data_IF_575635786017
#
_entry.id   IF_575635786017
#
_cell.length_a   1.000
_cell.length_b   1.000
_cell.length_c   1.000
_cell.angle_alpha   90.00
_cell.angle_beta   90.00
_cell.angle_gamma   90.00
#
_symmetry.space_group_name_H-M   'P 1'
#
loop_
_entity.id
_entity.type
_entity.pdbx_description
1 polymer ?
#
# COMPACT_ATOMS: atom_id res chain seq x y z
N UNK A 1 1.88 22.62 -3.70
CA UNK A 1 2.94 23.16 -4.96
C UNK A 1 3.84 21.37 -5.32
N UNK A 2 3.33 20.61 -4.17
CA UNK A 2 4.09 18.97 -4.40
C UNK A 2 3.21 18.19 -5.79
N UNK A 3 2.00 18.58 -5.94
CA UNK A 3 0.75 18.00 -6.26
C UNK A 3 0.79 18.92 -8.07
N UNK A 4 1.00 20.16 -7.76
CA UNK A 4 1.46 20.76 -9.17
C UNK A 4 2.49 20.39 -9.74
N UNK A 5 3.75 20.35 -9.05
CA UNK A 5 4.78 19.74 -9.46
C UNK A 5 4.86 18.56 -10.40
N UNK A 6 4.44 17.55 -9.64
CA UNK A 6 3.92 15.77 -10.33
C UNK A 6 2.79 16.19 -11.07
N UNK A 7 1.78 17.30 -11.26
CA UNK A 7 1.25 17.33 -12.42
C UNK A 7 1.59 18.15 -13.71
N UNK A 8 2.57 19.48 -13.42
CA UNK A 8 3.35 20.28 -14.20
C UNK A 8 4.27 19.29 -15.01
N UNK A 9 5.36 18.92 -14.19
CA UNK A 9 5.98 17.63 -15.32
C UNK A 9 5.52 16.74 -16.36
N UNK A 10 3.99 16.41 -16.31
CA UNK A 10 3.61 15.87 -17.19
C UNK A 10 2.34 16.23 -17.81
N UNK A 11 2.02 17.11 -17.69
CA UNK A 11 1.04 18.01 -18.11
C UNK A 11 1.65 19.25 -18.83
N UNK A 12 2.62 19.25 -19.50
CA UNK A 12 3.21 21.04 -20.26
C UNK A 12 3.18 20.38 -21.68
N UNK A 13 2.43 19.24 -22.15
CA UNK A 13 2.34 18.97 -23.48
C UNK A 13 1.64 18.73 -24.32
N UNK A 14 0.03 18.19 -23.21
CA UNK A 14 -1.31 17.64 -23.85
C UNK A 14 -2.36 18.70 -23.63
N UNK A 15 -2.49 19.53 -24.69
CA UNK A 15 -3.58 20.20 -24.51
C UNK A 15 -4.94 19.42 -23.61
N UNK A 16 -5.51 20.51 -23.25
CA UNK A 16 -6.83 19.87 -22.05
C UNK A 16 -8.22 19.71 -22.17
N UNK A 17 -8.22 18.80 -24.17
CA UNK A 17 -9.26 17.63 -23.88
C UNK A 17 -8.85 16.38 -23.89
N UNK A 18 -9.25 15.95 -22.84
CA UNK A 18 -8.96 14.27 -22.55
C UNK A 18 -8.96 14.18 -20.79
N UNK A 19 -9.05 15.45 -20.02
CA UNK A 19 -8.03 15.23 -18.51
C UNK A 19 -8.40 14.28 -17.34
N UNK A 20 -10.04 14.00 -17.82
CA UNK A 20 -10.35 12.92 -16.24
C UNK A 20 -9.38 11.61 -16.88
N UNK A 21 -9.75 10.87 -17.82
CA UNK A 21 -8.78 9.39 -18.11
C UNK A 21 -7.38 9.75 -17.94
N UNK A 22 -6.62 10.82 -17.92
CA UNK A 22 -5.21 11.06 -17.97
C UNK A 22 -5.50 11.42 -16.33
N UNK A 23 -5.74 12.24 -15.77
CA UNK A 23 -5.98 12.04 -14.06
C UNK A 23 -5.82 10.57 -13.34
N UNK A 24 -6.78 10.11 -13.82
CA UNK A 24 -7.66 8.66 -13.48
C UNK A 24 -6.27 7.52 -13.87
N UNK A 25 -5.95 7.83 -14.97
CA UNK A 25 -4.78 6.43 -15.29
C UNK A 25 -3.43 6.73 -14.56
N UNK A 26 -2.88 8.51 -14.41
CA UNK A 26 -1.73 8.60 -13.67
C UNK A 26 -1.82 7.82 -11.93
N UNK A 27 -3.55 8.36 -11.50
CA UNK A 27 -3.51 7.79 -10.15
C UNK A 27 -3.51 5.81 -10.23
N UNK A 28 -4.19 5.54 -11.12
CA UNK A 28 -4.23 4.07 -11.54
C UNK A 28 -3.12 3.44 -11.48
N UNK A 29 -2.04 4.57 -12.34
CA UNK A 29 -0.81 3.58 -12.64
C UNK A 29 0.41 3.68 -11.26
N UNK A 30 -0.43 4.58 -10.56
CA UNK A 30 0.37 4.87 -8.81
C UNK A 30 -0.06 4.20 -7.72
N UNK A 31 -0.33 3.02 -7.66
CA UNK A 31 -0.92 2.20 -6.54
C UNK A 31 -0.88 3.00 -5.47
N UNK A 32 -0.09 3.19 -4.67
CA UNK A 32 0.32 3.96 -3.38
C UNK A 32 -0.44 5.31 -3.60
N UNK A 33 -0.58 6.66 -4.90
CA UNK A 33 -1.23 7.53 -4.56
C UNK A 33 -2.31 6.91 -4.85
N UNK A 34 -2.93 6.19 -5.50
CA UNK A 34 -4.82 5.45 -5.16
C UNK A 34 -4.82 5.21 -4.35
N UNK A 35 -4.25 4.09 -3.22
CA UNK A 35 -3.95 3.95 -1.99
C UNK A 35 -4.47 5.25 -0.96
N UNK A 36 -3.68 5.77 -1.36
CA UNK A 36 -3.73 7.37 -0.55
C UNK A 36 -4.95 7.98 -0.25
N UNK A 37 -5.03 8.04 -1.45
CA UNK A 37 -6.36 8.63 -1.68
C UNK A 37 -8.03 8.04 -1.31
N UNK A 38 -7.90 6.64 -1.74
CA UNK A 38 -9.39 6.15 -0.74
C UNK A 38 -8.84 6.00 0.56
N UNK A 39 -7.73 6.08 1.13
CA UNK A 39 -7.26 6.01 2.51
C UNK A 39 -8.18 6.98 2.86
N UNK A 40 -7.25 8.82 2.49
CA UNK A 40 -7.45 9.55 3.07
C UNK A 40 -9.31 10.23 2.87
N UNK A 41 -9.60 9.99 1.68
CA UNK A 41 -11.09 10.32 1.42
C UNK A 41 -11.84 9.46 1.17
N UNK A 42 -11.92 8.28 1.66
CA UNK A 42 -13.25 7.03 1.60
C UNK A 42 -12.93 6.64 2.81
N UNK A 43 -11.55 6.31 4.19
CA UNK A 43 -11.33 5.48 5.53
C UNK A 43 -11.54 6.77 6.25
N UNK A 44 -10.94 7.59 6.50
CA UNK A 44 -9.92 8.50 7.78
C UNK A 44 -11.67 9.42 8.20
N UNK A 45 -12.29 9.95 6.87
CA UNK A 45 -12.91 10.95 7.61
C UNK A 45 -14.71 10.12 7.91
N UNK A 46 -15.15 8.74 7.12
CA UNK A 46 -16.17 7.89 7.68
C UNK A 46 -15.75 7.42 8.98
N UNK A 47 -14.59 6.94 9.03
CA UNK A 47 -14.16 6.41 10.12
C UNK A 47 -14.40 7.22 11.52
N UNK A 48 -14.22 8.42 11.14
CA UNK A 48 -14.36 9.32 12.15
C UNK A 48 -15.86 10.18 12.47
N UNK A 49 -16.26 9.78 11.30
CA UNK A 49 -17.90 10.13 11.48
C UNK A 49 -18.73 9.12 12.39
N UNK A 50 -18.38 7.44 11.76
CA UNK A 50 -19.05 6.22 12.86
C UNK A 50 -18.28 6.41 13.80
N UNK A 51 -17.56 6.76 14.42
CA UNK A 51 -16.79 6.42 15.72
C UNK A 51 -17.97 6.36 17.12
N UNK A 52 -17.75 5.73 18.04
CA UNK A 52 -18.88 5.35 19.13
C UNK A 52 -18.93 6.95 19.99
N UNK A 53 -17.62 7.24 20.44
CA UNK A 53 -17.51 9.17 20.61
C UNK A 53 -16.42 9.51 20.46
N UNK A 54 -16.04 10.70 21.03
CA UNK A 54 -15.38 11.94 20.40
C UNK A 54 -13.33 11.58 20.43
N UNK A 55 -13.51 10.88 22.00
CA UNK A 55 -12.17 10.04 22.16
C UNK A 55 -11.90 9.18 21.07
N UNK A 56 -12.80 8.40 20.57
CA UNK A 56 -12.58 7.42 19.48
C UNK A 56 -12.26 8.26 17.86
N UNK A 57 -12.81 8.81 17.68
CA UNK A 57 -13.32 9.56 16.52
C UNK A 57 -11.33 10.57 16.42
N UNK A 58 -11.14 11.11 17.67
CA UNK A 58 -9.97 11.73 17.64
C UNK A 58 -8.75 10.99 17.96
N UNK A 59 -8.86 9.85 18.06
CA UNK A 59 -7.86 8.75 17.77
C UNK A 59 -7.56 8.60 17.02
N UNK A 60 -8.65 7.74 16.05
CA UNK A 60 -8.69 7.36 14.60
C UNK A 60 -8.08 8.90 13.69
N UNK A 61 -8.51 10.06 13.99
CA UNK A 61 -8.28 11.58 13.18
C UNK A 61 -6.76 11.46 13.54
N UNK A 62 -6.49 11.01 14.35
CA UNK A 62 -4.95 11.28 15.27
C UNK A 62 -3.69 10.54 13.97
N UNK A 63 -4.16 8.77 14.53
CA UNK A 63 -3.67 7.94 13.60
C UNK A 63 -3.66 7.57 12.02
N UNK A 64 -4.63 8.31 11.69
CA UNK A 64 -4.61 8.45 10.39
C UNK A 64 -3.89 9.42 9.68
N UNK A 65 -3.63 10.93 10.75
CA UNK A 65 -2.59 11.93 10.31
C UNK A 65 -1.60 11.56 10.17
N UNK A 66 -1.14 10.51 11.35
CA UNK A 66 0.39 9.99 11.69
C UNK A 66 0.57 8.90 10.00
N UNK A 67 -0.28 7.82 10.15
CA UNK A 67 -0.02 7.15 8.63
C UNK A 67 0.10 7.99 7.50
N UNK A 68 -0.51 9.42 7.10
CA UNK A 68 -0.40 10.55 6.26
C UNK A 68 1.19 11.34 6.51
N UNK A 69 1.56 11.44 7.33
CA UNK A 69 3.00 12.07 7.03
C UNK A 69 3.81 11.13 7.03
N UNK A 70 3.95 10.06 8.04
CA UNK A 70 4.79 9.09 8.07
C UNK A 70 5.25 8.18 6.39
N UNK A 71 3.50 7.72 6.17
CA UNK A 71 3.70 6.74 4.76
C UNK A 71 4.05 7.93 3.16
N UNK A 72 3.30 9.23 3.98
CA UNK A 72 3.35 9.97 2.59
C UNK A 72 4.45 11.21 2.27
N UNK A 73 4.25 11.58 3.88
CA UNK A 73 4.82 13.34 3.23
C UNK A 73 7.15 12.26 3.98
N UNK A 74 6.92 11.57 4.72
CA UNK A 74 8.56 11.03 4.87
C UNK A 74 9.25 10.71 3.47
N UNK A 75 8.88 9.77 2.61
CA UNK A 75 9.58 9.24 1.62
C UNK A 75 10.42 10.53 0.44
N UNK A 76 9.02 11.48 0.45
CA UNK A 76 9.37 12.56 -0.30
C UNK A 76 10.53 13.55 -0.04
N UNK A 77 10.95 13.46 1.21
CA UNK A 77 12.11 14.08 2.21
C UNK A 77 13.24 13.00 2.22
N UNK A 78 13.40 11.77 2.69
CA UNK A 78 14.21 10.80 3.45
C UNK A 78 14.64 10.55 1.66
N UNK A 79 14.07 9.52 0.73
CA UNK A 79 14.21 8.91 -0.32
C UNK A 79 15.61 10.32 -1.15
N UNK A 80 14.85 11.33 -1.50
CA UNK A 80 16.45 12.17 -1.99
C UNK A 80 17.24 12.19 -1.95
N UNK A 81 17.24 12.07 -0.06
CA UNK A 81 19.27 12.36 0.61
C UNK A 81 19.64 10.72 0.72
N UNK A 82 18.77 10.15 0.77
CA UNK A 82 19.09 8.30 0.86
C UNK A 82 19.78 7.81 -0.65
N UNK A 83 18.92 8.31 -1.74
CA UNK A 83 19.22 7.96 -3.19
C UNK A 83 21.02 8.87 -3.66
N UNK A 84 20.77 9.97 -3.17
CA UNK A 84 21.85 10.86 -3.44
C UNK A 84 23.24 9.95 -2.32
N UNK A 85 22.85 9.95 -1.20
CA UNK A 85 24.48 9.24 -0.55
C UNK A 85 24.25 8.12 -1.01
N UNK A 86 23.80 6.82 -1.33
CA UNK A 86 24.18 5.80 -2.18
C UNK A 86 24.75 5.48 -3.43
N UNK A 87 24.19 6.76 -4.36
CA UNK A 87 24.70 7.12 -5.80
C UNK A 87 26.04 7.65 -5.89
N UNK A 88 26.31 8.51 -4.48
CA UNK A 88 27.55 9.20 -4.72
C UNK A 88 28.18 8.25 -3.89
N UNK A 89 28.38 7.33 -3.06
CA UNK A 89 29.04 6.16 -2.53
C UNK A 89 29.48 5.27 -3.49
N UNK A 90 28.94 5.02 -4.36
CA UNK A 90 29.18 3.56 -5.35
C UNK A 90 29.59 4.34 -6.14
N UNK A 91 30.14 5.76 -6.69
CA UNK A 91 30.36 6.65 -7.58
C UNK A 91 29.46 6.64 -9.10
N UNK A 92 28.86 6.57 -8.75
CA UNK A 92 27.76 5.89 -10.05
C UNK A 92 26.98 7.43 -10.42
N UNK A 93 27.04 8.46 -9.83
CA UNK A 93 26.60 10.31 -9.99
C UNK A 93 27.51 10.58 -9.01
N UNK A 94 28.09 11.74 -9.54
CA UNK A 94 29.31 12.43 -9.51
C UNK A 94 28.46 14.04 -9.33
N UNK A 95 27.63 14.56 -10.21
CA UNK A 95 27.42 15.49 -10.08
C UNK A 95 25.84 15.44 -10.40
N UNK A 96 25.24 15.64 -8.85
CA UNK A 96 23.60 16.01 -8.33
C UNK A 96 22.54 16.72 -9.26
N UNK A 97 22.98 16.72 -10.68
CA UNK A 97 21.95 16.91 -11.15
C UNK A 97 20.92 16.48 -11.50
N UNK A 98 19.56 16.58 -11.79
CA UNK A 98 18.36 15.77 -11.52
C UNK A 98 18.28 14.98 -12.34
N UNK A 99 19.11 14.14 -13.29
CA UNK A 99 18.91 14.15 -13.97
C UNK A 99 19.38 12.69 -14.12
N UNK A 100 21.13 12.69 -13.94
CA UNK A 100 22.18 10.85 -13.83
C UNK A 100 21.28 10.74 -12.05
N UNK A 101 20.75 11.26 -11.76
CA UNK A 101 19.72 10.68 -10.21
C UNK A 101 18.50 9.92 -11.30
N UNK A 102 18.14 9.47 -12.08
CA UNK A 102 16.87 8.79 -12.53
C UNK A 102 17.12 7.65 -13.39
N UNK A 103 18.57 7.31 -13.20
CA UNK A 103 19.42 6.01 -13.30
C UNK A 103 18.82 5.16 -12.17
N UNK A 104 18.16 5.18 -11.36
CA UNK A 104 17.47 4.70 -9.78
C UNK A 104 16.16 4.09 -11.05
N UNK A 105 15.50 4.75 -11.76
CA UNK A 105 14.52 4.71 -12.79
C UNK A 105 14.63 2.98 -13.46
N UNK A 106 15.73 3.06 -13.74
CA UNK A 106 16.43 1.47 -14.41
C UNK A 106 15.69 0.14 -13.51
N UNK A 107 14.81 -0.36 -14.27
CA UNK A 107 14.13 -1.95 -13.65
C UNK A 107 15.10 -2.90 -13.81
N UNK A 108 14.75 -2.90 -12.13
CA UNK A 108 15.36 -4.37 -11.67
C UNK A 108 15.43 -5.54 -12.57
N UNK A 109 14.72 -5.76 -13.31
CA UNK A 109 14.16 -6.58 -14.67
C UNK A 109 15.99 -6.63 -15.20
N UNK A 110 16.21 -5.39 -15.42
CA UNK A 110 17.46 -5.63 -16.30
C UNK A 110 18.49 -5.56 -15.65
N UNK A 111 18.75 -5.95 -14.56
CA UNK A 111 19.70 -6.49 -13.76
C UNK A 111 19.58 -7.93 -13.10
N UNK A 112 18.91 -8.57 -13.73
CA UNK A 112 19.12 -10.17 -13.51
C UNK A 112 19.95 -10.74 -14.50
N UNK A 113 20.14 -10.14 -15.43
CA UNK A 113 21.03 -11.24 -16.05
C UNK A 113 22.46 -10.87 -16.55
N UNK A 114 23.43 -9.57 -17.34
CA UNK A 114 24.52 -9.72 -17.36
C UNK A 114 24.69 -8.04 -17.96
N UNK A 115 25.80 -7.31 -18.63
CA UNK A 115 26.05 -5.54 -18.55
C UNK A 115 25.30 -5.42 -19.79
N UNK A 116 24.73 -6.22 -21.40
CA UNK A 116 24.34 -5.70 -22.02
C UNK A 116 22.99 -5.79 -22.05
N UNK A 117 22.16 -6.52 -21.10
CA UNK A 117 20.99 -6.74 -20.68
C UNK A 117 20.72 -5.19 -19.57
N UNK A 118 21.55 -4.77 -19.13
CA UNK A 118 21.78 -3.73 -18.31
C UNK A 118 21.94 -2.49 -19.38
N UNK A 119 22.43 -2.28 -20.20
CA UNK A 119 22.73 -1.47 -21.53
C UNK A 119 21.49 -1.21 -22.37
N UNK A 120 20.56 -1.79 -22.32
CA UNK A 120 18.87 -2.04 -23.28
C UNK A 120 18.14 -1.10 -22.22
N UNK A 121 18.43 -1.67 -20.75
CA UNK A 121 17.70 -1.22 -19.89
C UNK A 121 17.64 0.42 -19.32
N UNK A 122 19.18 0.89 -19.72
CA UNK A 122 19.21 1.96 -19.59
C UNK A 122 19.17 2.79 -20.74
N UNK A 123 19.02 2.35 -21.67
CA UNK A 123 18.46 3.58 -22.65
C UNK A 123 17.24 3.33 -23.27
N UNK A 124 16.71 2.18 -22.51
CA UNK A 124 15.35 2.21 -22.63
C UNK A 124 14.80 3.05 -21.45
N UNK A 125 15.57 3.33 -20.72
CA UNK A 125 14.75 4.13 -19.47
C UNK A 125 15.09 5.81 -19.29
N UNK A 126 16.05 6.01 -20.30
CA UNK A 126 16.80 7.28 -20.85
C UNK A 126 15.49 7.67 -21.68
N UNK A 127 15.09 6.85 -22.85
CA UNK A 127 14.28 7.30 -23.78
C UNK A 127 12.72 7.27 -23.00
N UNK A 128 12.69 6.66 -22.32
CA UNK A 128 11.17 6.88 -21.85
C UNK A 128 10.72 8.46 -20.85
N UNK A 129 11.89 8.84 -20.28
CA UNK A 129 12.36 9.48 -19.56
C UNK A 129 12.42 10.90 -20.30
N UNK A 130 13.11 10.75 -21.07
CA UNK A 130 14.19 11.88 -21.92
C UNK A 130 13.62 11.71 -23.26
N UNK A 131 13.46 11.21 -24.16
CA UNK A 131 13.47 11.24 -25.31
C UNK A 131 14.34 11.14 -25.98
N UNK A 132 15.36 10.62 -25.50
CA UNK A 132 16.81 10.31 -25.59
C UNK A 132 17.27 9.16 -25.12
N UNK A 133 17.96 7.89 -26.10
CA UNK A 133 18.51 6.96 -25.30
C UNK A 133 19.93 7.27 -25.00
N UNK A 134 20.57 8.24 -25.51
CA UNK A 134 22.19 8.23 -25.38
C UNK A 134 21.92 8.98 -23.92
N UNK A 135 20.75 9.75 -23.40
CA UNK A 135 20.83 10.10 -21.76
C UNK A 135 21.85 10.10 -20.96
N UNK A 136 21.86 8.84 -20.95
CA UNK A 136 23.05 7.97 -19.96
C UNK A 136 24.01 7.46 -20.27
N UNK A 137 24.54 7.66 -21.26
CA UNK A 137 26.03 7.40 -22.16
C UNK A 137 27.08 7.34 -21.09
N UNK A 138 27.19 9.02 -20.64
CA UNK A 138 27.93 9.16 -19.61
C UNK A 138 27.95 8.39 -18.65
N UNK A 139 26.72 7.93 -17.72
CA UNK A 139 27.74 6.65 -16.85
C UNK A 139 27.84 5.59 -17.32
N UNK A 140 27.69 5.20 -18.39
CA UNK A 140 27.83 3.55 -18.79
C UNK A 140 29.45 3.93 -19.36
N UNK A 141 29.90 4.99 -20.14
CA UNK A 141 31.23 5.30 -20.48
C UNK A 141 32.22 5.70 -19.15
N UNK A 142 31.98 5.69 -18.21
CA UNK A 142 32.30 6.17 -16.77
C UNK A 142 32.95 4.60 -16.53
N UNK A 143 32.54 3.51 -16.49
CA UNK A 143 32.76 2.44 -15.96
C UNK A 143 33.77 1.39 -17.65
N UNK A 144 34.76 0.77 -16.93
CA UNK A 144 35.09 -0.28 -17.54
C UNK A 144 34.72 -1.38 -17.90
N UNK A 145 33.62 -1.69 -17.29
CA UNK A 145 33.01 -3.14 -17.27
C UNK A 145 31.32 -2.90 -16.93
N UNK A 146 30.16 -3.38 -17.82
CA UNK A 146 28.98 -3.07 -17.53
C UNK A 146 28.46 -3.76 -16.19
N UNK A 147 29.18 -4.83 -15.96
CA UNK A 147 28.86 -5.81 -15.27
C UNK A 147 29.07 -5.61 -13.79
N UNK A 148 29.91 -4.54 -13.55
CA UNK A 148 31.05 -4.02 -12.43
C UNK A 148 29.45 -2.91 -12.14
N UNK A 149 28.99 -1.72 -13.18
CA UNK A 149 27.83 -1.15 -13.06
C UNK A 149 26.58 -2.13 -12.43
N UNK A 150 26.50 -2.98 -12.90
CA UNK A 150 25.42 -3.78 -12.72
C UNK A 150 25.45 -4.11 -11.47
N UNK A 151 26.52 -4.75 -10.66
CA UNK A 151 26.71 -5.06 -9.01
C UNK A 151 26.82 -3.94 -8.29
N UNK A 152 26.66 -2.84 -8.68
CA UNK A 152 26.79 -1.44 -8.12
C UNK A 152 25.46 -0.83 -8.25
N UNK A 153 24.37 -0.87 -9.35
CA UNK A 153 23.02 -0.55 -9.22
C UNK A 153 22.05 -1.34 -8.44
N UNK A 154 22.59 -2.84 -8.55
CA UNK A 154 22.00 -3.89 -7.65
C UNK A 154 22.41 -3.61 -6.57
N UNK A 155 23.41 -3.04 -5.87
CA UNK A 155 23.92 -2.57 -4.09
C UNK A 155 22.87 -1.42 -4.09
N UNK A 156 22.98 -0.89 -4.63
CA UNK A 156 22.47 0.53 -4.79
C UNK A 156 21.01 0.92 -4.14
N UNK A 157 20.16 0.06 -5.77
CA UNK A 157 18.68 -0.07 -5.26
C UNK A 157 18.69 -1.21 -4.10
N UNK A 158 19.43 -2.40 -3.45
CA UNK A 158 19.52 -2.90 -2.61
C UNK A 158 19.15 -2.07 -1.24
N UNK A 159 20.37 -1.05 -0.59
CA UNK A 159 20.37 -0.40 0.18
C UNK A 159 19.19 0.58 0.49
N UNK A 160 19.22 1.49 -0.65
CA UNK A 160 17.93 2.28 -0.71
C UNK A 160 16.07 1.12 -0.56
N UNK A 161 16.34 0.32 -1.10
CA UNK A 161 15.04 -0.36 -0.69
C UNK A 161 14.92 -0.70 0.78
N UNK A 162 16.50 -1.20 1.43
CA UNK A 162 16.63 -1.28 2.56
C UNK A 162 16.12 -0.15 3.46
N UNK A 163 16.62 0.53 3.61
CA UNK A 163 16.74 2.02 4.42
C UNK A 163 15.33 2.52 4.51
N UNK A 164 15.04 2.74 3.17
CA UNK A 164 13.13 3.16 2.30
C UNK A 164 12.11 2.24 3.47
N UNK A 165 12.23 0.78 3.12
CA UNK A 165 11.27 0.00 3.96
C UNK A 165 11.91 0.11 5.13
N UNK A 166 12.55 0.06 5.73
CA UNK A 166 13.00 -0.01 7.36
C UNK A 166 12.33 1.10 7.98
N UNK A 167 12.54 2.45 6.83
CA UNK A 167 12.02 3.73 8.04
C UNK A 167 10.54 4.08 7.86
N UNK A 168 9.98 3.51 6.87
CA UNK A 168 8.67 3.73 6.92
C UNK A 168 8.17 2.72 7.65
N UNK A 169 8.15 1.34 7.55
CA UNK A 169 7.91 0.27 8.66
C UNK A 169 8.02 0.43 10.03
N UNK A 170 9.26 0.95 10.62
CA UNK A 170 9.03 1.28 11.61
C UNK A 170 8.27 2.27 12.13
N UNK A 171 7.94 3.51 11.15
CA UNK A 171 7.20 4.79 11.08
C UNK A 171 5.87 4.56 11.27
N UNK A 172 5.35 3.28 10.50
CA UNK A 172 4.07 2.88 10.44
C UNK A 172 3.61 1.91 11.52
N UNK A 173 4.73 1.01 12.30
CA UNK A 173 4.49 -0.02 12.97
C UNK A 173 4.41 1.06 14.58
N UNK A 174 4.76 2.05 14.67
CA UNK A 174 4.19 2.60 15.62
C UNK A 174 3.73 3.43 15.73
N UNK A 175 2.39 3.84 14.82
CA UNK A 175 1.16 4.60 15.18
C UNK A 175 0.18 3.72 16.00
N UNK A 176 -0.22 2.47 16.21
CA UNK A 176 -0.90 2.06 16.75
C UNK A 176 -0.57 2.15 18.09
N UNK A 177 0.54 2.83 18.69
CA UNK A 177 1.28 2.69 19.92
C UNK A 177 1.33 3.95 20.34
N UNK A 178 1.25 4.90 19.45
CA UNK A 178 1.37 6.23 19.62
C UNK A 178 0.20 6.94 19.65
N UNK A 179 -1.17 6.61 19.03
CA UNK A 179 -2.41 6.50 19.36
C UNK A 179 -2.85 5.96 20.54
N UNK A 180 -2.39 4.88 21.06
CA UNK A 180 -2.93 4.33 22.48
C UNK A 180 -2.28 5.17 23.33
N UNK A 181 -1.12 6.17 23.33
CA UNK A 181 -0.53 7.05 24.29
C UNK A 181 -1.19 8.18 24.18
N UNK A 182 -1.46 8.73 23.16
CA UNK A 182 -2.04 10.08 22.73
C UNK A 182 -4.16 9.59 23.64
N UNK A 183 -4.83 8.73 23.15
CA UNK A 183 -5.65 8.22 24.13
C UNK A 183 -5.41 8.53 25.24
N UNK A 184 -4.39 7.54 26.28
CA UNK A 184 -4.05 8.15 27.42
C UNK A 184 -3.75 8.81 27.86
N UNK A 185 -3.10 9.97 27.50
CA UNK A 185 -3.02 11.40 27.27
C UNK A 185 -3.93 12.41 27.55
N UNK A 186 -4.71 11.99 26.71
CA UNK A 186 -6.12 12.89 26.78
C UNK A 186 -7.44 12.59 27.39
N UNK A 187 -7.59 11.32 28.28
CA UNK A 187 -8.60 10.70 28.87
C UNK A 187 -8.76 9.84 30.45
N UNK A 188 -6.81 9.66 30.50
CA UNK A 188 -6.05 8.85 31.31
C UNK A 188 -6.65 7.72 31.29
N UNK A 189 -7.14 7.10 30.44
CA UNK A 189 -7.83 5.84 30.19
C UNK A 189 -7.07 4.83 29.39
N UNK A 190 -6.67 3.71 30.11
CA UNK A 190 -6.12 2.27 29.30
C UNK A 190 -6.73 1.42 28.59
N UNK A 191 -8.04 1.61 28.56
CA UNK A 191 -8.93 0.38 27.34
C UNK A 191 -9.19 1.01 25.88
N UNK A 192 -10.01 0.40 25.68
CA UNK A 192 -9.97 0.77 24.20
C UNK A 192 -11.10 1.50 24.12
N UNK A 193 -10.98 2.84 23.32
CA UNK A 193 -11.62 4.43 23.37
C UNK A 193 -13.32 4.15 22.76
N UNK A 194 -12.68 2.81 22.01
CA UNK A 194 -14.41 2.90 21.45
C UNK A 194 -15.52 2.58 22.31
N UNK A 195 -14.86 1.90 23.41
CA UNK A 195 -15.88 1.70 24.62
C UNK A 195 -16.39 2.16 25.53
N UNK A 196 -15.60 3.80 25.55
CA UNK A 196 -15.88 4.68 26.58
C UNK A 196 -17.49 4.79 27.14
N UNK A 197 -17.79 4.98 26.11
CA UNK A 197 -19.55 5.39 26.00
C UNK A 197 -20.82 3.91 26.36
N UNK A 198 -19.86 3.03 26.07
CA UNK A 198 -20.38 1.75 26.35
C UNK A 198 -20.41 1.05 27.27
N UNK A 199 -19.23 1.30 28.25
CA UNK A 199 -18.69 0.64 29.34
C UNK A 199 -18.25 1.93 30.44
N UNK A 200 -18.77 1.58 31.88
CA UNK A 200 -17.75 2.01 32.88
C UNK A 200 -16.31 2.11 32.65
N UNK A 201 -15.35 3.23 34.15
CA UNK A 201 -14.05 3.26 33.67
C UNK A 201 -13.32 1.80 34.29
N UNK A 202 -14.16 1.69 35.23
CA UNK A 202 -13.55 -0.21 35.79
C UNK A 202 -13.47 -1.00 35.34
N UNK A 203 -14.64 -1.44 34.38
CA UNK A 203 -14.92 -2.38 33.26
C UNK A 203 -13.74 -2.32 32.14
N UNK A 204 -13.31 -1.37 31.56
CA UNK A 204 -12.45 -0.90 30.61
C UNK A 204 -10.92 -0.43 30.72
N UNK A 205 -10.82 -0.17 32.16
CA UNK A 205 -9.52 -0.77 32.76
C UNK A 205 -9.21 -2.25 33.20
N UNK A 206 -10.34 -2.57 33.92
CA UNK A 206 -9.90 -4.49 33.74
C UNK A 206 -9.87 -5.08 32.69
N UNK A 207 -10.57 -4.58 31.53
CA UNK A 207 -9.89 -5.52 30.22
C UNK A 207 -8.73 -5.36 29.37
N UNK A 208 -7.87 -4.26 29.78
CA UNK A 208 -6.73 -3.50 29.48
C UNK A 208 -5.58 -4.52 30.63
N UNK A 209 -6.28 -4.54 31.67
CA UNK A 209 -4.70 -5.23 32.53
C UNK A 209 -4.01 -6.27 32.07
N UNK A 210 -4.42 -7.25 30.93
CA UNK A 210 -3.35 -8.19 30.37
C UNK A 210 -2.27 -7.28 29.37
N UNK A 211 -2.99 -6.33 28.53
CA UNK A 211 -1.85 -5.90 27.73
C UNK A 211 -1.44 -4.91 28.47
N UNK A 212 -1.89 -4.92 29.72
CA UNK A 212 -0.75 -3.72 30.60
C UNK A 212 0.47 -4.64 30.81
N UNK A 213 0.39 -5.45 31.34
CA UNK A 213 1.48 -6.38 32.07
C UNK A 213 2.24 -7.31 30.98
N UNK A 214 1.83 -7.24 29.52
CA UNK A 214 2.94 -7.49 28.72
C UNK A 214 2.80 -6.57 27.25
N UNK A 215 2.70 -5.47 27.76
CA UNK A 215 2.74 -4.33 26.66
C UNK A 215 4.43 -4.26 26.21
N UNK A 216 5.23 -4.09 27.13
CA UNK A 216 6.85 -4.33 26.36
C UNK A 216 7.51 -4.98 25.46
N UNK A 217 6.48 -6.51 25.95
CA UNK A 217 7.05 -7.55 25.07
C UNK A 217 6.35 -7.29 23.71
N UNK A 218 5.33 -6.84 23.54
CA UNK A 218 4.01 -6.71 22.22
C UNK A 218 5.01 -5.44 21.64
N UNK A 219 5.23 -4.64 22.21
CA UNK A 219 6.38 -3.23 21.63
C UNK A 219 7.66 -4.07 21.00
N UNK A 220 8.40 -4.85 21.79
CA UNK A 220 9.57 -5.42 21.29
C UNK A 220 8.83 -6.38 19.82
N UNK A 221 8.10 -7.59 20.08
CA UNK A 221 7.84 -7.66 18.85
C UNK A 221 7.04 -7.38 17.73
N UNK A 222 6.54 -6.21 18.18
CA UNK A 222 6.20 -5.41 16.91
C UNK A 222 7.47 -4.44 16.03
N UNK A 223 8.55 -4.21 16.41
CA UNK A 223 9.41 -3.83 16.33
C UNK A 223 10.61 -4.65 15.55
N UNK A 224 10.56 -5.76 16.42
CA UNK A 224 11.39 -7.00 15.56
C UNK A 224 10.67 -6.97 14.35
N UNK A 225 8.58 -7.17 14.21
CA UNK A 225 8.52 -7.99 13.14
C UNK A 225 8.62 -6.88 12.30
N UNK A 226 8.92 -5.58 12.51
CA UNK A 226 9.50 -4.35 11.25
C UNK A 226 10.70 -4.46 10.89
N UNK A 227 11.43 -4.70 11.51
CA UNK A 227 13.04 -4.91 11.33
C UNK A 227 13.54 -5.76 10.43
N UNK A 228 13.00 -6.83 10.70
CA UNK A 228 13.15 -8.11 9.97
C UNK A 228 13.22 -8.51 8.61
N UNK A 229 11.30 -8.08 8.45
CA UNK A 229 11.28 -7.91 6.45
C UNK A 229 12.41 -6.72 6.16
N UNK A 230 12.33 -6.01 6.49
CA UNK A 230 13.53 -4.66 6.23
C UNK A 230 14.86 -5.31 5.12
N UNK A 231 15.45 -6.15 5.84
CA UNK A 231 16.60 -6.59 6.09
C UNK A 231 16.20 -8.12 4.73
N UNK A 232 15.73 -9.00 5.22
CA UNK A 232 15.76 -9.83 4.84
C UNK A 232 15.21 -9.80 3.21
N UNK A 233 13.84 -8.95 2.73
CA UNK A 233 13.82 -8.86 1.61
C UNK A 233 14.28 -8.27 0.66
N UNK A 234 15.26 -7.00 0.78
CA UNK A 234 16.17 -6.89 0.08
C UNK A 234 16.71 -7.27 -0.46
N UNK A 235 17.63 -8.30 0.91
CA UNK A 235 18.75 -9.32 0.60
C UNK A 235 18.01 -10.58 -0.66
N UNK A 236 17.16 -11.07 -0.41
CA UNK A 236 16.54 -11.74 -0.79
C UNK A 236 16.04 -11.52 -2.83
N UNK A 237 15.66 -10.46 -2.54
CA UNK A 237 15.73 -9.86 -4.28
C UNK A 237 17.01 -9.70 -4.37
N UNK A 238 17.88 -8.90 -3.98
CA UNK A 238 19.42 -8.82 -4.63
C UNK A 238 19.99 -10.20 -4.49
N UNK A 239 20.10 -11.09 -4.12
CA UNK A 239 20.12 -12.57 -4.31
C UNK A 239 19.57 -13.07 -5.68
N UNK A 240 18.16 -13.25 -5.53
CA UNK A 240 17.23 -13.58 -6.98
C UNK A 240 18.11 -12.19 -8.35
N UNK A 241 18.79 -11.25 -8.28
CA UNK A 241 19.70 -10.20 -9.32
C UNK A 241 20.82 -11.16 -9.47
N UNK A 242 21.52 -11.46 -8.36
CA UNK A 242 22.32 -12.08 -8.86
C UNK A 242 23.26 -13.17 -9.25
N UNK A 243 21.81 -14.02 -8.62
CA UNK A 243 22.41 -15.84 -9.30
C UNK A 243 21.30 -16.03 -10.25
N UNK A 244 21.90 -16.84 -10.67
CA UNK A 244 21.10 -17.90 -11.68
C UNK A 244 21.37 -19.22 -10.45
N UNK A 245 20.41 -19.11 -9.80
CA UNK A 245 20.50 -20.64 -8.96
C UNK A 245 19.66 -21.15 -9.32
N UNK A 246 19.60 -22.87 -8.93
CA UNK A 246 18.67 -23.85 -9.45
C UNK A 246 17.70 -23.32 -8.16
N UNK A 247 17.85 -22.97 -6.96
CA UNK A 247 17.02 -22.64 -5.59
C UNK A 247 15.67 -21.86 -6.52
N UNK A 248 14.67 -22.56 -6.04
CA UNK A 248 13.23 -22.11 -6.57
C UNK A 248 13.15 -20.55 -6.15
N UNK A 249 13.28 -20.26 -4.58
CA UNK A 249 12.57 -19.21 -4.31
C UNK A 249 14.04 -17.84 -5.15
N UNK A 250 15.31 -18.11 -5.56
CA UNK A 250 15.86 -17.15 -6.03
C UNK A 250 15.86 -16.90 -7.06
N UNK A 251 15.19 -18.11 -8.21
CA UNK A 251 14.48 -18.23 -9.44
C UNK A 251 13.21 -17.35 -9.32
N UNK A 252 12.57 -17.23 -8.61
CA UNK A 252 10.90 -16.54 -8.15
C UNK A 252 11.29 -15.42 -8.33
N UNK A 253 12.11 -14.68 -7.22
CA UNK A 253 13.00 -13.42 -7.36
C UNK A 253 13.15 -12.49 -8.28
N UNK A 254 14.26 -13.54 -9.14
CA UNK A 254 14.68 -13.08 -10.54
C UNK A 254 13.57 -12.84 -11.33
N UNK A 255 12.49 -13.89 -11.64
CA UNK A 255 11.53 -13.49 -12.64
C UNK A 255 10.54 -12.65 -12.32
N UNK A 256 10.61 -12.33 -10.97
CA UNK A 256 9.73 -11.10 -10.67
C UNK A 256 10.55 -9.63 -9.59
N UNK A 257 11.64 -9.45 -10.27
CA UNK A 257 12.52 -8.32 -10.12
C UNK A 257 11.97 -7.41 -10.50
N UNK A 258 11.09 -7.15 -11.04
CA UNK A 258 10.40 -5.98 -11.93
C UNK A 258 9.18 -5.31 -10.52
N UNK A 259 8.41 -6.63 -10.04
CA UNK A 259 7.65 -6.26 -9.06
C UNK A 259 8.38 -5.37 -7.97
N UNK A 260 9.39 -5.19 -7.96
CA UNK A 260 10.38 -4.49 -6.30
C UNK A 260 10.91 -3.10 -6.85
N UNK A 261 10.39 -3.02 -8.55
CA UNK A 261 10.72 -1.76 -8.77
C UNK A 261 10.01 -0.58 -8.02
N UNK A 262 10.83 0.42 -7.85
CA UNK A 262 10.69 1.90 -7.31
C UNK A 262 10.02 2.87 -8.30
N UNK A 263 8.40 2.98 -8.72
CA UNK A 263 8.60 3.68 -9.86
C UNK A 263 9.14 5.20 -9.55
N UNK A 264 9.22 5.98 -10.25
CA UNK A 264 10.29 7.32 -10.05
C UNK A 264 10.66 7.55 -8.89
N UNK A 265 11.14 6.31 -7.81
CA UNK A 265 12.40 6.55 -7.20
C UNK A 265 12.12 7.14 -5.98
N UNK A 266 10.48 6.83 -5.92
CA UNK A 266 9.64 7.80 -5.00
C UNK A 266 8.48 6.69 -4.37
N UNK A 267 8.26 5.87 -5.12
CA UNK A 267 6.79 5.11 -5.07
C UNK A 267 7.02 3.41 -4.93
N UNK A 268 7.23 2.86 -3.50
CA UNK A 268 7.00 1.05 -3.17
C UNK A 268 6.11 0.57 -3.83
N UNK A 269 6.88 -0.73 -4.80
CA UNK A 269 6.03 -1.60 -5.19
C UNK A 269 5.00 -1.79 -4.57
N UNK A 270 3.98 -2.24 -5.73
CA UNK A 270 2.51 -3.71 -4.94
C UNK A 270 3.10 -4.83 -4.22
N UNK A 271 4.26 -5.52 -4.52
CA UNK A 271 4.55 -6.32 -3.51
C UNK A 271 5.19 -5.93 -2.37
N UNK A 272 6.33 -5.00 -2.11
CA UNK A 272 6.98 -4.26 -1.17
C UNK A 272 6.09 -3.62 0.03
N UNK A 273 4.91 -2.80 -0.98
CA UNK A 273 3.63 -2.42 0.48
C UNK A 273 2.87 -3.72 0.52
N UNK A 274 2.82 -4.25 0.02
CA UNK A 274 1.87 -5.66 1.18
C UNK A 274 2.98 -5.94 1.91
N UNK A 275 4.31 -6.77 1.71
CA UNK A 275 4.87 -6.93 3.11
C UNK A 275 4.87 -5.87 3.90
N UNK A 276 5.21 -4.93 3.52
CA UNK A 276 5.04 -3.47 4.60
C UNK A 276 3.96 -3.87 5.54
N UNK A 277 2.52 -3.45 4.48
CA UNK A 277 1.43 -3.52 5.28
C UNK A 277 1.20 -4.75 5.90
N UNK A 278 1.81 -6.06 6.20
CA UNK A 278 1.58 -7.01 7.00
C UNK A 278 2.08 -7.18 8.12
N UNK A 279 3.62 -6.47 7.89
CA UNK A 279 4.72 -6.39 9.05
C UNK A 279 4.89 -5.12 9.89
N UNK A 280 4.02 -4.16 9.36
CA UNK A 280 4.19 -2.48 10.11
C UNK A 280 2.67 -2.45 10.54
N UNK A 281 1.55 -3.06 9.88
CA UNK A 281 0.16 -2.46 9.87
C UNK A 281 -1.07 -3.41 10.20
N UNK A 282 -0.77 -4.84 9.75
CA UNK A 282 -2.00 -5.96 10.26
C UNK A 282 -1.23 -6.40 11.50
N UNK A 283 -0.18 -6.86 11.78
CA UNK A 283 0.16 -7.53 13.02
C UNK A 283 0.59 -6.20 14.39
N UNK A 284 0.84 -5.43 13.55
CA UNK A 284 0.96 -4.44 14.75
C UNK A 284 0.04 -3.78 15.49
N UNK A 285 -0.82 -3.28 14.45
CA UNK A 285 -2.21 -3.26 14.84
C UNK A 285 -3.06 -3.95 16.05
N UNK A 286 -2.45 -5.50 15.65
CA UNK A 286 -3.26 -6.48 16.71
C UNK A 286 -2.33 -6.60 18.26
N UNK A 287 -1.04 -6.49 17.72
CA UNK A 287 -0.45 -6.76 18.82
C UNK A 287 -0.40 -5.13 20.08
N UNK A 288 -0.95 -4.19 19.79
CA UNK A 288 -1.20 -2.73 20.38
C UNK A 288 -2.59 -3.03 20.36
N UNK A 289 -3.39 -3.94 20.23
CA UNK A 289 -4.70 -3.94 21.05
C UNK A 289 -5.05 -3.72 22.17
N UNK A 290 -5.62 -2.89 23.01
CA UNK A 290 -5.53 -3.12 24.42
C UNK A 290 -6.24 -3.93 25.23
N UNK A 291 -7.31 -4.70 24.70
CA UNK A 291 -7.96 -5.41 24.78
C UNK A 291 -8.85 -6.22 23.62
N UNK A 292 -9.59 -7.70 24.31
CA UNK A 292 -9.95 -8.39 22.99
C UNK A 292 -11.25 -7.62 21.78
N UNK A 293 -11.96 -6.92 22.23
CA UNK A 293 -12.69 -5.92 21.53
C UNK A 293 -12.03 -5.15 20.05
N UNK A 294 -10.82 -4.43 21.11
CA UNK A 294 -10.28 -3.74 19.97
C UNK A 294 -9.21 -4.70 18.93
N UNK A 295 -8.98 -5.79 19.36
CA UNK A 295 -8.31 -6.78 18.57
C UNK A 295 -9.25 -7.76 17.80
N UNK A 296 -10.37 -7.77 18.05
CA UNK A 296 -10.85 -7.84 17.26
C UNK A 296 -12.01 -7.33 16.30
N UNK A 297 -12.13 -5.71 16.28
CA UNK A 297 -11.91 -4.46 15.13
C UNK A 297 -10.85 -4.60 14.48
N UNK A 298 -9.49 -4.52 14.92
CA UNK A 298 -8.28 -4.56 14.60
C UNK A 298 -8.07 -5.61 13.11
N UNK A 299 -8.18 -6.65 13.96
CA UNK A 299 -8.32 -8.04 13.07
C UNK A 299 -9.59 -7.77 11.79
N UNK A 300 -10.67 -7.91 12.51
CA UNK A 300 -11.56 -7.70 11.17
C UNK A 300 -11.25 -6.42 10.40
N UNK A 301 -10.93 -5.16 11.00
CA UNK A 301 -11.01 -4.48 9.69
C UNK A 301 -9.45 -4.55 8.54
N UNK A 302 -8.12 -4.82 9.62
CA UNK A 302 -7.36 -5.04 8.89
C UNK A 302 -7.34 -5.99 7.54
N UNK A 303 -8.01 -7.25 8.26
CA UNK A 303 -8.16 -8.27 7.02
C UNK A 303 -9.27 -7.87 5.60
N UNK A 304 -10.41 -7.48 6.25
CA UNK A 304 -11.18 -6.67 5.29
C UNK A 304 -10.24 -5.24 4.28
N UNK A 305 -10.01 -4.87 4.45
CA UNK A 305 -8.68 -3.52 4.08
C UNK A 305 -7.58 -4.70 3.26
N UNK A 306 -7.47 -5.54 3.77
CA UNK A 306 -6.05 -6.33 3.51
C UNK A 306 -6.79 -6.82 1.98
N UNK A 307 -7.60 -7.29 2.10
CA UNK A 307 -8.62 -8.02 1.23
C UNK A 307 -8.66 -7.74 -0.44
N UNK A 308 -9.52 -6.04 0.18
CA UNK A 308 -10.14 -5.25 -0.73
C UNK A 308 -8.31 -4.90 -1.45
N UNK A 309 -7.71 -4.48 -0.76
CA UNK A 309 -6.61 -3.55 -1.53
C UNK A 309 -5.53 -4.51 -2.27
N UNK A 310 -5.05 -5.72 -1.85
CA UNK A 310 -4.14 -6.71 -2.00
C UNK A 310 -4.67 -7.15 -3.45
N UNK A 311 -6.50 -7.46 -3.62
CA UNK A 311 -6.66 -8.82 -4.78
C UNK A 311 -8.19 -8.40 -5.17
N UNK A 312 -8.86 -7.44 -3.96
CA UNK A 312 -10.31 -7.61 -4.18
C UNK A 312 -10.09 -6.78 -5.74
N UNK A 313 -9.51 -5.41 -5.80
CA UNK A 313 -9.91 -4.39 -6.46
C UNK A 313 -9.74 -4.96 -7.74
N UNK A 314 -8.64 -5.64 -7.79
CA UNK A 314 -8.28 -6.18 -9.45
C UNK A 314 -9.26 -7.40 -9.79
N UNK A 315 -10.20 -8.57 -8.83
CA UNK A 315 -11.64 -8.78 -8.60
C UNK A 315 -12.45 -7.91 -9.30
N UNK A 316 -12.95 -7.48 -8.63
CA UNK A 316 -13.73 -5.89 -8.89
C UNK A 316 -13.92 -5.39 -10.29
N UNK A 317 -12.87 -4.90 -10.64
CA UNK A 317 -12.20 -4.65 -12.02
C UNK A 317 -12.69 -5.44 -12.57
N UNK A 318 -12.15 -6.69 -12.47
CA UNK A 318 -12.29 -7.16 -14.20
C UNK A 318 -14.05 -7.57 -13.91
N UNK A 319 -14.44 -8.05 -12.93
CA UNK A 319 -15.85 -8.23 -12.92
C UNK A 319 -16.78 -6.94 -13.66
N UNK A 320 -16.47 -5.81 -13.21
CA UNK A 320 -17.27 -4.51 -13.80
C UNK A 320 -16.61 -4.53 -15.42
N UNK A 321 -15.48 -4.63 -15.46
CA UNK A 321 -15.07 -4.24 -16.78
C UNK A 321 -15.86 -5.01 -17.99
N UNK A 322 -16.00 -6.87 -17.35
CA UNK A 322 -16.54 -7.97 -17.81
C UNK A 322 -18.29 -7.52 -18.41
N UNK A 323 -18.83 -7.25 -17.15
CA UNK A 323 -20.29 -6.55 -17.06
C UNK A 323 -20.04 -5.83 -18.44
N UNK A 324 -19.46 -4.79 -18.01
CA UNK A 324 -19.45 -3.29 -19.42
C UNK A 324 -19.54 -4.00 -20.63
N UNK A 325 -18.57 -4.83 -20.99
CA UNK A 325 -17.94 -5.24 -22.25
C UNK A 325 -19.42 -5.91 -22.80
N UNK A 326 -20.10 -6.82 -21.65
CA UNK A 326 -21.54 -7.34 -22.16
C UNK A 326 -22.81 -6.51 -22.69
N UNK A 327 -22.73 -5.75 -21.45
CA UNK A 327 -24.14 -4.81 -21.50
C UNK A 327 -24.10 -3.62 -22.56
N UNK A 328 -22.83 -2.81 -22.24
CA UNK A 328 -22.33 -1.54 -22.89
C UNK A 328 -21.50 -1.70 -24.47
N UNK A 329 -21.55 -2.90 -24.75
CA UNK A 329 -20.25 -3.40 -25.46
C UNK A 329 -19.21 -2.89 -25.81
N UNK A 330 -18.87 -2.41 -24.65
CA UNK A 330 -17.04 -1.86 -24.70
C UNK A 330 -16.22 -3.66 -24.94
N UNK A 331 -14.90 -2.70 -24.82
CA UNK A 331 -13.91 -3.40 -25.43
C UNK A 331 -12.52 -2.84 -23.79
N UNK A 332 -13.03 -3.38 -23.00
CA UNK A 332 -12.11 -2.91 -21.30
C UNK A 332 -11.13 -4.10 -21.29
N UNK A 333 -11.68 -5.56 -21.46
CA UNK A 333 -10.91 -6.70 -21.45
C UNK A 333 -10.42 -7.27 -22.77
N UNK A 334 -8.55 -7.60 -22.67
CA UNK A 334 -8.55 -8.07 -24.31
C UNK A 334 -8.81 -9.63 -24.11
N UNK A 335 -9.95 -10.02 -25.31
CA UNK A 335 -10.34 -11.21 -25.32
C UNK A 335 -9.45 -12.17 -25.75
N UNK A 336 -8.27 -12.27 -26.30
CA UNK A 336 -7.35 -13.30 -26.35
C UNK A 336 -6.36 -13.52 -24.68
N UNK A 337 -6.13 -12.70 -23.81
CA UNK A 337 -5.76 -12.71 -22.46
C UNK A 337 -6.56 -13.07 -21.33
N UNK A 338 -7.59 -12.51 -21.80
CA UNK A 338 -8.86 -12.02 -20.48
C UNK A 338 -8.47 -10.73 -19.73
N UNK A 339 -7.37 -10.34 -20.08
CA UNK A 339 -6.71 -9.22 -18.63
C UNK A 339 -7.44 -7.74 -19.58
N UNK A 340 -8.00 -7.43 -18.11
CA UNK A 340 -8.69 -5.96 -18.07
C UNK A 340 -7.55 -4.98 -18.02
N UNK A 341 -8.04 -4.51 -19.33
CA UNK A 341 -6.58 -3.19 -19.93
C UNK A 341 -6.79 -1.81 -18.81
N UNK A 342 -5.29 -1.73 -18.25
CA UNK A 342 -5.22 -0.14 -17.52
C UNK A 342 -5.80 1.13 -18.37
N UNK A 343 -6.12 2.03 -17.82
CA UNK A 343 -6.33 3.25 -18.00
C UNK A 343 -4.87 3.98 -18.80
N UNK A 344 -4.15 3.70 -18.87
CA UNK A 344 -2.31 3.75 -19.03
C UNK A 344 -2.92 2.99 -20.78
N UNK A 345 -3.16 1.95 -20.82
CA UNK A 345 -3.61 1.18 -21.78
C UNK A 345 -4.52 1.86 -22.57
N UNK A 346 -5.12 1.83 -22.24
CA UNK A 346 -6.89 3.17 -22.91
C UNK A 346 -5.89 4.13 -23.71
N UNK A 347 -5.19 5.00 -22.80
CA UNK A 347 -4.38 6.57 -22.86
C UNK A 347 -3.63 5.65 -24.45
N UNK A 348 -3.15 5.15 -24.32
CA UNK A 348 -2.00 5.00 -25.61
C UNK A 348 -2.26 4.32 -27.01
N UNK A 349 -3.46 3.61 -26.91
CA UNK A 349 -3.79 3.06 -28.43
C UNK A 349 -2.96 1.84 -28.69
N UNK A 350 -2.92 0.75 -27.71
CA UNK A 350 -1.79 -0.52 -28.00
C UNK A 350 -2.44 -0.77 -28.92
N UNK A 351 -2.38 -1.84 -29.75
CA UNK A 351 -2.39 -3.02 -30.47
C UNK A 351 -3.35 -3.32 -30.94
N UNK A 352 -3.92 -3.97 -29.71
CA UNK A 352 -5.29 -4.55 -29.64
C UNK A 352 -6.48 -3.22 -29.23
N UNK A 353 -5.82 -2.14 -29.52
CA UNK A 353 -7.32 -1.50 -29.29
C UNK A 353 -7.09 -0.06 -30.89
N UNK A 354 -5.80 -0.45 -31.53
CA UNK A 354 -5.73 0.61 -32.60
C UNK A 354 -6.17 0.57 -33.90
N UNK A 355 -7.11 -0.63 -33.82
CA UNK A 355 -8.14 -1.21 -34.88
C UNK A 355 -9.26 -0.75 -34.46
N UNK A 356 -9.85 0.12 -33.22
CA UNK A 356 -11.22 0.00 -33.04
C UNK A 356 -11.71 1.54 -33.89
N UNK A 357 -12.49 1.48 -34.48
CA UNK A 357 -13.47 2.80 -34.17
C UNK A 357 -13.46 3.64 -33.52
N UNK A 358 -13.15 4.98 -33.48
CA UNK A 358 -13.20 6.09 -32.87
C UNK A 358 -14.98 6.19 -31.86
N UNK A 359 -15.74 5.99 -32.17
CA UNK A 359 -16.63 6.00 -31.10
C UNK A 359 -16.52 4.81 -30.28
N UNK A 360 -16.60 3.52 -30.35
CA UNK A 360 -16.15 2.42 -29.70
C UNK A 360 -15.11 2.67 -28.74
N UNK A 361 -13.96 3.29 -29.34
CA UNK A 361 -12.95 3.26 -28.73
C UNK A 361 -13.39 4.84 -27.61
N UNK A 362 -13.77 5.80 -27.79
CA UNK A 362 -14.32 6.69 -26.92
C UNK A 362 -14.82 6.12 -25.90
N UNK A 363 -16.11 5.77 -26.22
CA UNK A 363 -17.02 4.50 -25.26
C UNK A 363 -16.41 3.98 -24.00
N UNK A 364 -15.37 3.14 -24.60
CA UNK A 364 -14.22 2.15 -23.58
C UNK A 364 -13.19 3.07 -22.64
N UNK A 365 -13.06 4.21 -23.33
CA UNK A 365 -12.16 5.05 -22.48
C UNK A 365 -12.96 5.89 -21.88
N UNK A 366 -14.30 6.19 -21.77
CA UNK A 366 -15.32 6.62 -21.10
C UNK A 366 -15.85 6.20 -20.24
N UNK A 367 -15.93 4.77 -20.56
CA UNK A 367 -16.72 3.27 -19.26
C UNK A 367 -15.17 2.81 -18.05
N UNK A 368 -14.20 2.93 -18.73
CA UNK A 368 -12.84 2.58 -18.22
C UNK A 368 -12.78 3.57 -16.99
N UNK A 369 -12.72 4.71 -17.29
CA UNK A 369 -12.53 6.11 -16.38
C UNK A 369 -13.49 6.00 -15.41
N UNK A 370 -15.16 5.92 -15.57
CA UNK A 370 -15.99 5.91 -14.92
C UNK A 370 -16.06 4.34 -14.07
N UNK A 371 -15.78 3.37 -14.61
CA UNK A 371 -15.80 1.87 -13.84
C UNK A 371 -14.67 2.33 -12.84
N UNK A 372 -13.21 2.99 -13.25
CA UNK A 372 -12.48 3.37 -12.26
C UNK A 372 -12.77 4.06 -11.16
N UNK A 373 -13.74 5.50 -11.38
CA UNK A 373 -14.12 5.99 -10.32
C UNK A 373 -15.39 5.50 -9.34
N UNK A 374 -16.09 4.68 -10.08
CA UNK A 374 -17.03 3.43 -9.09
C UNK A 374 -16.26 2.81 -8.35
N UNK A 375 -15.26 2.05 -8.79
CA UNK A 375 -15.11 1.30 -8.10
C UNK A 375 -13.77 1.60 -6.76
N UNK A 376 -13.31 2.75 -7.15
CA UNK A 376 -12.90 3.62 -6.13
C UNK A 376 -14.29 4.37 -4.63
N UNK A 377 -14.90 5.12 -5.10
CA UNK A 377 -16.60 5.30 -4.66
C UNK A 377 -17.26 3.89 -3.79
N UNK A 378 -17.07 2.91 -4.61
CA UNK A 378 -17.88 1.99 -3.94
C UNK A 378 -16.71 1.34 -2.87
N UNK A 379 -15.33 1.07 -2.88
CA UNK A 379 -14.19 0.68 -2.08
C UNK A 379 -14.18 1.47 -0.86
N UNK A 380 -14.55 2.53 -1.11
CA UNK A 380 -14.46 4.11 0.15
C UNK A 380 -15.75 3.53 0.92
N UNK A 381 -16.87 3.66 0.21
CA UNK A 381 -18.55 3.48 0.64
C UNK A 381 -17.92 2.18 1.90
N UNK A 382 -17.96 0.95 1.27
CA UNK A 382 -17.90 -0.54 1.74
C UNK A 382 -16.42 -0.40 3.14
N UNK A 383 -15.74 0.17 2.64
CA UNK A 383 -14.53 0.21 3.99
C UNK A 383 -14.82 1.58 4.92
N UNK A 384 -15.22 1.93 4.45
CA UNK A 384 -15.50 3.71 5.29
C UNK A 384 -16.84 4.00 5.72
N UNK A 385 -17.80 3.29 4.96
CA UNK A 385 -18.90 3.32 6.29
C UNK A 385 -19.51 2.39 6.52
N UNK A 386 -19.63 0.82 5.67
CA UNK A 386 -20.00 -0.44 5.77
C UNK A 386 -19.64 -1.06 7.07
N UNK A 387 -18.17 -0.83 6.81
CA UNK A 387 -17.48 -2.09 7.74
C UNK A 387 -17.78 -1.39 9.24
N UNK A 388 -17.61 0.25 9.49
CA UNK A 388 -17.43 0.80 10.85
C UNK A 388 -18.80 0.18 11.51
N UNK A 389 -20.37 0.38 10.66
CA UNK A 389 -21.13 0.42 11.04
C UNK A 389 -21.56 -0.43 11.84
N UNK A 390 -20.77 -1.74 10.94
CA UNK A 390 -20.67 -3.16 11.08
C UNK A 390 -20.36 -3.35 12.33
N UNK A 391 -18.87 -2.92 12.42
CA UNK A 391 -18.11 -3.31 13.34
C UNK A 391 -18.42 -2.63 15.18
N UNK A 392 -19.11 -1.52 14.84
CA UNK A 392 -20.14 -1.13 16.08
C UNK A 392 -21.15 -1.99 16.20
N UNK A 393 -22.07 -2.09 15.58
CA UNK A 393 -22.97 -3.16 15.84
C UNK A 393 -22.38 -4.45 16.66
N UNK A 394 -21.26 -5.06 16.22
CA UNK A 394 -20.88 -6.08 16.56
C UNK A 394 -19.98 -6.09 18.23
N UNK A 395 -19.52 -4.50 18.32
CA UNK A 395 -19.04 -4.39 19.61
C UNK A 395 -19.82 -3.85 20.91
N UNK A 396 -21.26 -3.15 20.20
CA UNK A 396 -22.16 -2.66 21.38
C UNK A 396 -22.88 -4.35 21.74
N UNK A 397 -22.87 -5.71 20.38
CA UNK A 397 -23.45 -6.54 21.07
C UNK A 397 -22.28 -7.13 21.94
N UNK A 398 -21.26 -7.44 21.89
CA UNK A 398 -20.18 -8.21 22.49
C UNK A 398 -19.97 -6.83 24.16
N UNK A 399 -19.90 -6.30 24.57
CA UNK A 399 -20.34 -5.37 25.44
C UNK A 399 -21.61 -5.73 26.33
N UNK A 400 -22.33 -5.76 25.91
CA UNK A 400 -23.76 -6.01 26.42
C UNK A 400 -23.85 -7.37 26.86
N UNK A 401 -23.33 -8.33 26.30
CA UNK A 401 -23.11 -9.62 26.61
C UNK A 401 -22.19 -9.53 27.76
N UNK A 402 -21.03 -9.09 27.75
CA UNK A 402 -20.08 -9.30 28.66
C UNK A 402 -20.38 -8.14 29.88
N UNK A 403 -20.89 -7.58 30.31
CA UNK A 403 -21.27 -6.36 31.55
C UNK A 403 -22.41 -7.32 31.81
N UNK A 404 -23.64 -7.73 31.29
CA UNK A 404 -24.65 -8.78 31.65
C UNK A 404 -24.15 -10.58 32.54
N UNK A 405 -22.81 -10.77 32.52
CA UNK A 405 -22.21 -12.03 32.36
C UNK A 405 -21.04 -11.41 34.76
N UNK A 406 -21.59 -12.04 35.46
CA UNK A 406 -20.64 -12.37 36.58
C UNK A 406 -19.57 -12.65 36.40
N UNK A 407 -19.34 -13.79 35.27
CA UNK A 407 -18.10 -14.60 35.00
C UNK A 407 -17.30 -13.86 33.86
N UNK A 408 -17.63 -12.48 33.60
CA UNK A 408 -16.15 -11.64 33.02
C UNK A 408 -15.54 -12.17 32.80
N UNK A 409 -14.33 -12.32 32.40
CA UNK A 409 -12.81 -12.81 32.18
C UNK A 409 -12.18 -11.92 30.96
N UNK A 410 -11.41 -11.71 31.29
CA UNK A 410 -10.86 -10.22 30.58
C UNK A 410 -9.41 -10.73 29.67
N UNK A 411 -9.57 -12.54 30.23
CA UNK A 411 -8.90 -13.04 29.21
C UNK A 411 -9.27 -13.13 27.70
N UNK A 412 -8.42 -12.96 27.02
CA UNK A 412 -8.96 -13.67 25.36
C UNK A 412 -7.58 -14.25 24.99
N UNK A 413 -7.36 -15.44 24.46
CA UNK A 413 -6.55 -16.20 23.91
C UNK A 413 -6.50 -15.84 22.66
N UNK A 414 -5.26 -15.70 21.69
CA UNK A 414 -5.39 -15.24 20.36
C UNK A 414 -7.01 -15.58 19.53
N UNK A 415 -7.98 -14.99 19.21
CA UNK A 415 -8.57 -15.43 18.54
C UNK A 415 -8.30 -16.04 17.38
N UNK A 416 -8.63 -17.05 17.03
CA UNK A 416 -8.34 -18.02 15.21
C UNK A 416 -9.28 -16.64 14.68
N UNK A 417 -8.78 -16.18 13.31
CA UNK A 417 -9.07 -15.48 12.61
C UNK A 417 -10.18 -16.17 12.10
N UNK A 418 -10.25 -17.31 11.79
CA UNK A 418 -11.15 -18.41 11.13
C UNK A 418 -12.20 -19.00 12.20
N UNK A 419 -12.45 -18.83 13.59
CA UNK A 419 -13.03 -18.43 14.61
C UNK A 419 -14.44 -17.42 14.72
N UNK A 420 -13.48 -16.49 14.71
CA UNK A 420 -14.28 -14.45 13.94
C UNK A 420 -14.89 -14.56 12.39
N UNK A 421 -14.46 -15.06 11.77
CA UNK A 421 -15.15 -15.56 10.41
C UNK A 421 -16.10 -16.23 10.46
N UNK A 422 -16.00 -17.86 11.53
CA UNK A 422 -17.12 -18.53 11.34
C UNK A 422 -18.37 -18.00 12.05
N UNK A 423 -17.96 -17.37 13.12
CA UNK A 423 -19.57 -16.20 13.77
C UNK A 423 -19.72 -15.69 12.92
N UNK A 424 -18.53 -15.37 11.73
CA UNK A 424 -19.48 -13.87 11.21
C UNK A 424 -20.49 -14.35 9.77
N UNK A 425 -19.98 -15.78 9.61
CA UNK A 425 -21.12 -16.82 8.98
C UNK A 425 -21.94 -17.30 9.01
N UNK A 426 -22.26 -17.93 10.62
CA UNK A 426 -22.81 -18.92 11.14
C UNK A 426 -24.35 -18.11 11.80
N UNK A 427 -24.00 -16.79 12.05
CA UNK A 427 -25.27 -16.00 12.65
C UNK A 427 -26.00 -15.36 11.51
N UNK A 428 -25.84 -15.98 10.38
CA UNK A 428 -27.40 -15.52 9.88
C UNK A 428 -28.54 -16.49 9.80
N UNK A 429 -29.45 -16.18 10.27
CA UNK A 429 -30.39 -17.49 10.67
C UNK A 429 -31.27 -16.91 11.97
N UNK A 430 -31.11 -15.69 12.97
CA UNK A 430 -32.09 -15.30 13.78
C UNK A 430 -32.05 -14.11 13.80
N UNK A 431 -33.10 -13.16 13.28
CA UNK A 431 -33.85 -11.79 12.87
C UNK A 431 -33.09 -11.19 12.16
N UNK A 432 -33.35 -11.23 10.76
CA UNK A 432 -33.41 -10.39 9.96
C UNK A 432 -34.92 -10.31 9.67
N UNK A 433 -35.80 -9.62 9.80
CA UNK A 433 -37.16 -8.83 9.81
C UNK A 433 -37.18 -7.33 10.95
#
# INVERSE_FOLDING_TARGET
>A
MLVQSVLRSKTEKTGFNGTALNVCAAIESNILLNKGITDIGGFVVPQAIMSNNKDEAAERVFKSMLYFIFTFVSPFLLLPLINKHFLSSYKIAEKFDNEQKRILEVSKKYLTKDGEYLKEGIRNTAEKLFHDKNKFDGIMNGYSDLEELRKDLINVHTKIHAVDFLTTNLMVAAIPWLGNAFTKYRTNRSGYSGTYKLADEEFTQKAAKKHDKSKKLRQIATFSLAVLPAVTLPFLVKKGMLNNSENKIFKWFNRNADKFDYKDAIYMSRLTGLAMWITSDYFPYQLASRDKYEYRDCLIRGTSIGLVFWGGDLFLKKALSKLSDKIFNTKLTNPQTGKTYRLSDLKQKLDGLANLDNKTLKKTRNAGTALYIFNLLLISASLGFGLPFMLNKLLKKSINKDKNNANFSADYSFIKASEVFKDFYTKKGENIL
#
